data_IF_668227344392
#
_entry.id   IF_668227344392
#
_cell.length_a   1.000
_cell.length_b   1.000
_cell.length_c   1.000
_cell.angle_alpha   90.00
_cell.angle_beta   90.00
_cell.angle_gamma   90.00
#
_symmetry.space_group_name_H-M   'P 1'
#
loop_
_entity.id
_entity.type
_entity.pdbx_description
1 polymer ?
#
# COMPACT_ATOMS: atom_id res chain seq x y z
N UNK A 1 32.05 -23.34 9.25
CA UNK A 1 30.62 -22.33 9.65
C UNK A 1 31.16 -22.06 8.14
N UNK A 2 29.38 -22.35 6.98
CA UNK A 2 29.48 -22.01 5.56
C UNK A 2 30.00 -20.59 5.53
N UNK A 3 30.79 -20.10 4.19
CA UNK A 3 30.94 -18.78 4.04
C UNK A 3 29.70 -18.37 3.68
N UNK A 4 29.07 -17.40 4.44
CA UNK A 4 27.75 -16.79 4.09
C UNK A 4 27.79 -16.06 3.02
N UNK A 5 26.85 -16.60 1.88
CA UNK A 5 27.03 -15.41 0.85
C UNK A 5 26.27 -14.15 1.07
N UNK A 6 24.62 -14.24 1.43
CA UNK A 6 24.27 -13.11 1.60
C UNK A 6 23.60 -12.80 3.20
N UNK A 7 23.69 -11.35 2.92
CA UNK A 7 23.29 -10.96 4.25
C UNK A 7 22.43 -9.43 3.70
N UNK A 8 21.61 -8.81 4.16
CA UNK A 8 20.15 -8.14 3.67
C UNK A 8 21.25 -6.82 3.70
N UNK A 9 20.80 -6.04 2.35
CA UNK A 9 21.63 -4.88 1.78
C UNK A 9 20.76 -3.28 1.81
N UNK A 10 19.52 -3.40 1.97
CA UNK A 10 18.44 -2.62 2.04
C UNK A 10 18.68 -2.22 0.56
N UNK A 11 19.34 -2.34 -0.61
CA UNK A 11 19.19 -2.35 -1.64
C UNK A 11 17.87 -2.94 -1.90
N UNK A 12 16.91 -2.47 -2.59
CA UNK A 12 15.38 -2.70 -3.15
C UNK A 12 15.87 -4.23 -4.20
N UNK A 13 16.62 -3.80 -4.87
CA UNK A 13 16.67 -4.89 -6.17
C UNK A 13 17.67 -5.75 -5.73
N UNK A 14 18.53 -5.61 -4.61
CA UNK A 14 19.85 -6.97 -4.62
C UNK A 14 18.72 -7.54 -3.33
N UNK A 15 18.03 -6.59 -2.53
CA UNK A 15 17.41 -7.80 -1.58
C UNK A 15 16.10 -8.53 -1.68
N UNK A 16 15.88 -8.16 -3.28
CA UNK A 16 14.53 -8.68 -3.95
C UNK A 16 14.59 -9.99 -4.52
N UNK A 17 16.27 -9.92 -5.10
CA UNK A 17 17.39 -10.58 -5.77
C UNK A 17 17.47 -11.65 -4.75
N UNK A 18 17.77 -11.46 -3.57
CA UNK A 18 18.35 -12.83 -2.60
C UNK A 18 16.98 -13.33 -2.24
N UNK A 19 16.01 -13.01 -1.87
CA UNK A 19 14.66 -13.74 -1.52
C UNK A 19 13.99 -14.42 -2.84
N UNK A 20 14.40 -13.84 -4.25
CA UNK A 20 14.37 -14.94 -5.25
C UNK A 20 14.84 -16.05 -5.04
N UNK A 21 16.37 -15.82 -4.98
CA UNK A 21 17.28 -16.80 -4.84
C UNK A 21 16.82 -17.71 -3.55
N UNK A 22 16.87 -17.65 -2.45
CA UNK A 22 16.26 -18.00 -1.16
C UNK A 22 15.41 -18.68 -1.66
N UNK A 23 14.00 -18.38 -2.03
CA UNK A 23 12.70 -19.39 -2.41
C UNK A 23 12.67 -20.58 -3.46
N UNK A 24 13.68 -20.00 -4.73
CA UNK A 24 14.20 -20.94 -5.94
C UNK A 24 15.19 -22.22 -5.18
N UNK A 25 16.16 -21.50 -4.22
CA UNK A 25 17.25 -22.86 -3.79
C UNK A 25 16.20 -24.06 -2.71
N UNK A 26 15.35 -22.96 -1.92
CA UNK A 26 14.42 -23.55 -0.92
C UNK A 26 15.01 -23.68 0.41
N UNK A 27 15.79 -22.81 0.82
CA UNK A 27 17.00 -22.54 1.77
C UNK A 27 16.86 -20.80 2.12
N UNK A 28 17.60 -20.37 3.62
CA UNK A 28 17.53 -19.20 4.24
C UNK A 28 18.48 -18.17 3.39
N UNK A 29 18.31 -17.07 3.42
CA UNK A 29 19.34 -16.09 2.34
C UNK A 29 20.75 -16.40 3.56
N UNK A 30 20.94 -16.65 4.56
CA UNK A 30 22.41 -16.73 5.04
C UNK A 30 22.85 -18.56 5.02
N UNK A 31 22.16 -19.62 4.05
CA UNK A 31 22.35 -20.47 4.22
C UNK A 31 22.51 -21.06 3.07
N UNK A 32 22.67 -19.81 1.77
CA UNK A 32 22.86 -20.09 0.59
C UNK A 32 24.37 -20.37 0.02
N UNK A 33 25.25 -20.80 -0.63
CA UNK A 33 26.26 -21.21 -1.20
C UNK A 33 26.57 -21.09 -2.65
N UNK A 34 27.58 -21.31 -3.38
CA UNK A 34 27.98 -21.02 -4.55
C UNK A 34 27.47 -22.39 -5.25
N UNK A 35 26.79 -23.27 -4.70
CA UNK A 35 26.60 -24.28 -5.78
C UNK A 35 24.94 -24.42 -5.62
N UNK A 36 24.53 -23.94 -4.68
CA UNK A 36 22.71 -23.03 -4.66
C UNK A 36 22.93 -22.20 -6.10
N UNK A 37 23.43 -21.47 -5.73
CA UNK A 37 23.22 -20.42 -6.90
C UNK A 37 23.93 -20.88 -8.27
N UNK A 38 24.59 -21.95 -8.34
CA UNK A 38 24.84 -22.51 -9.80
C UNK A 38 23.35 -23.42 -10.04
N UNK A 39 23.27 -23.93 -9.50
CA UNK A 39 22.02 -25.14 -9.75
C UNK A 39 20.45 -24.81 -10.07
N UNK A 40 20.36 -23.28 -9.89
CA UNK A 40 19.41 -22.02 -10.31
C UNK A 40 19.34 -21.79 -11.61
N UNK A 41 20.44 -21.59 -12.19
CA UNK A 41 20.59 -20.95 -13.37
C UNK A 41 19.71 -21.24 -14.31
N UNK A 42 20.15 -22.74 -15.09
CA UNK A 42 19.26 -23.15 -15.64
C UNK A 42 17.87 -22.97 -15.89
N UNK A 43 17.27 -22.94 -15.26
CA UNK A 43 16.05 -22.90 -14.84
C UNK A 43 15.47 -21.69 -15.01
N UNK A 44 16.52 -20.11 -14.77
CA UNK A 44 15.55 -19.30 -14.68
C UNK A 44 15.73 -19.00 -16.14
N UNK A 45 16.85 -19.36 -16.90
CA UNK A 45 17.81 -19.30 -18.26
C UNK A 45 16.68 -19.43 -19.16
N UNK A 46 16.02 -20.59 -18.93
CA UNK A 46 14.87 -20.86 -19.60
C UNK A 46 13.51 -20.46 -19.52
N UNK A 47 12.96 -19.80 -17.90
CA UNK A 47 12.02 -19.02 -17.95
C UNK A 47 12.25 -17.53 -18.74
N UNK A 48 13.67 -16.89 -18.58
CA UNK A 48 13.53 -15.75 -19.35
C UNK A 48 13.45 -15.71 -20.44
N UNK A 49 14.01 -16.72 -21.57
CA UNK A 49 13.78 -17.01 -22.81
C UNK A 49 12.53 -17.47 -23.63
N UNK A 50 11.54 -17.33 -22.39
CA UNK A 50 10.02 -17.69 -22.82
C UNK A 50 9.81 -15.60 -23.15
N UNK A 51 8.87 -15.83 -24.51
CA UNK A 51 8.78 -14.50 -25.47
C UNK A 51 8.06 -13.50 -23.77
N UNK A 52 7.03 -13.89 -22.80
CA UNK A 52 6.42 -12.90 -22.09
C UNK A 52 7.45 -12.36 -21.33
N UNK A 53 8.17 -13.17 -20.30
CA UNK A 53 9.30 -12.67 -19.26
C UNK A 53 10.52 -12.41 -20.20
N UNK A 54 10.37 -12.27 -21.58
CA UNK A 54 11.96 -11.88 -22.29
C UNK A 54 11.40 -10.32 -22.67
N UNK A 55 9.90 -9.77 -22.54
CA UNK A 55 9.43 -8.80 -22.49
C UNK A 55 9.68 -8.07 -21.46
N UNK A 56 9.23 -8.44 -20.08
CA UNK A 56 9.46 -8.00 -18.95
C UNK A 56 10.98 -7.96 -18.53
N UNK A 57 11.76 -8.77 -18.78
CA UNK A 57 13.20 -8.40 -18.60
C UNK A 57 13.93 -7.37 -19.10
N UNK A 58 13.61 -7.22 -20.55
CA UNK A 58 13.61 -5.88 -21.18
C UNK A 58 13.69 -4.92 -20.47
N UNK A 59 12.31 -4.59 -19.79
CA UNK A 59 12.04 -3.24 -18.98
C UNK A 59 13.25 -3.60 -17.47
N UNK A 60 13.79 -4.88 -17.62
CA UNK A 60 14.18 -4.47 -16.43
C UNK A 60 15.96 -4.26 -16.65
N UNK A 61 16.61 -5.10 -17.78
CA UNK A 61 17.55 -5.01 -18.08
C UNK A 61 17.74 -5.04 -19.09
N UNK A 62 17.84 -3.81 -19.97
CA UNK A 62 18.07 -3.81 -21.67
C UNK A 62 18.83 -3.94 -22.29
N UNK A 63 18.93 -4.38 -23.31
CA UNK A 63 20.57 -4.76 -24.16
C UNK A 63 21.58 -6.03 -22.95
N UNK A 64 20.73 -6.52 -21.99
CA UNK A 64 21.88 -7.50 -21.41
C UNK A 64 21.49 -9.03 -22.41
N UNK A 65 22.29 -9.76 -22.68
CA UNK A 65 22.38 -11.06 -23.28
C UNK A 65 20.90 -11.59 -24.05
N UNK A 66 20.32 -11.63 -22.64
CA UNK A 66 19.34 -12.28 -22.84
C UNK A 66 18.22 -11.92 -23.13
N UNK A 67 18.32 -10.20 -23.38
CA UNK A 67 17.51 -9.34 -23.80
C UNK A 67 17.28 -8.99 -25.69
N UNK A 68 18.82 -8.93 -25.57
CA UNK A 68 19.53 -8.12 -26.91
C UNK A 68 18.98 -9.20 -28.47
N UNK A 69 18.77 -8.71 -29.11
CA UNK A 69 17.93 -9.41 -30.61
C UNK A 69 19.42 -10.28 -31.05
N UNK A 70 20.06 -8.88 -30.94
CA UNK A 70 21.27 -8.95 -31.82
C UNK A 70 22.36 -10.68 -31.66
N UNK A 71 22.01 -10.84 -29.95
CA UNK A 71 22.48 -12.58 -29.64
C UNK A 71 22.08 -13.24 -30.18
N UNK A 72 22.38 -14.08 -30.73
CA UNK A 72 22.26 -15.68 -31.46
C UNK A 72 22.21 -16.50 -29.91
N UNK A 73 23.03 -16.34 -29.28
CA UNK A 73 23.54 -17.54 -28.29
C UNK A 73 23.26 -17.33 -26.97
N UNK A 74 22.07 -16.69 -26.69
CA UNK A 74 21.37 -15.84 -25.53
C UNK A 74 21.65 -16.83 -24.61
N UNK A 75 21.58 -18.43 -24.46
CA UNK A 75 21.56 -18.70 -23.15
C UNK A 75 22.63 -19.07 -22.94
N UNK A 76 23.75 -19.29 -23.44
CA UNK A 76 25.23 -19.63 -22.96
C UNK A 76 25.62 -18.54 -23.13
N UNK A 77 25.51 -17.27 -23.44
CA UNK A 77 26.66 -15.60 -23.12
C UNK A 77 25.92 -15.93 -21.86
N UNK A 78 24.39 -15.42 -21.10
CA UNK A 78 23.82 -15.46 -19.96
C UNK A 78 24.55 -16.17 -18.86
N UNK A 79 24.38 -18.01 -19.07
CA UNK A 79 24.96 -18.79 -18.55
C UNK A 79 26.65 -17.79 -17.80
N UNK A 80 27.30 -17.91 -18.82
CA UNK A 80 28.56 -17.46 -18.85
C UNK A 80 28.71 -16.57 -17.74
N UNK A 81 27.82 -15.06 -18.10
CA UNK A 81 27.76 -13.85 -17.24
C UNK A 81 27.52 -14.39 -16.14
N UNK A 82 26.20 -15.00 -15.56
CA UNK A 82 26.01 -15.54 -14.26
C UNK A 82 27.21 -16.31 -13.69
N UNK A 83 27.66 -17.36 -14.38
CA UNK A 83 28.58 -18.03 -13.50
C UNK A 83 29.99 -17.19 -13.18
N UNK A 84 30.56 -16.20 -14.06
CA UNK A 84 31.69 -15.17 -13.78
C UNK A 84 31.42 -14.64 -12.57
N UNK A 85 29.58 -14.03 -12.22
CA UNK A 85 29.66 -13.34 -10.93
C UNK A 85 29.34 -14.37 -10.07
N UNK A 86 29.68 -15.59 -10.58
CA UNK A 86 29.28 -16.68 -9.03
C UNK A 86 30.97 -16.73 -8.52
N UNK A 87 31.68 -17.26 -9.54
CA UNK A 87 33.22 -17.44 -9.51
C UNK A 87 33.81 -15.99 -8.65
N UNK A 88 33.73 -15.11 -9.03
CA UNK A 88 33.71 -13.62 -8.06
C UNK A 88 33.56 -13.40 -6.97
N UNK A 89 32.54 -14.15 -6.50
CA UNK A 89 32.13 -14.08 -5.17
C UNK A 89 33.02 -14.27 -4.16
N UNK A 90 33.77 -13.23 -3.76
CA UNK A 90 34.51 -12.88 -2.44
C UNK A 90 33.90 -13.54 -1.14
N UNK A 91 34.83 -14.39 0.11
CA UNK A 91 34.15 -13.60 1.17
C UNK A 91 33.02 -12.82 1.58
N UNK A 92 32.45 -12.72 2.36
CA UNK A 92 32.03 -11.45 3.19
C UNK A 92 32.77 -10.66 4.63
N UNK A 93 33.02 -9.89 4.10
CA UNK A 93 33.72 -8.47 4.85
C UNK A 93 33.10 -7.97 6.11
N UNK A 94 34.02 -6.73 6.14
CA UNK A 94 33.08 -6.42 7.36
C UNK A 94 32.97 -4.69 6.56
N UNK A 95 33.63 -4.53 5.11
CA UNK A 95 33.86 -3.14 4.59
C UNK A 95 34.02 -3.44 3.04
N UNK A 96 33.90 -2.80 2.02
CA UNK A 96 34.21 -2.84 0.84
C UNK A 96 33.70 -1.81 -0.16
N UNK A 97 33.82 -1.60 -1.04
CA UNK A 97 33.35 -0.45 -1.63
C UNK A 97 32.00 -0.64 -2.92
N UNK A 98 31.18 -2.07 -3.00
CA UNK A 98 29.74 -2.18 -2.92
C UNK A 98 29.26 -0.93 -2.97
N UNK A 99 28.28 -0.56 -3.37
CA UNK A 99 27.47 0.39 -3.14
C UNK A 99 25.98 -0.15 -2.37
N UNK A 100 25.61 -1.29 -2.62
CA UNK A 100 24.59 -2.31 -2.36
C UNK A 100 24.83 -2.65 -0.84
N UNK A 101 26.08 -3.08 -0.88
CA UNK A 101 26.04 -3.97 0.33
C UNK A 101 27.41 -3.42 1.58
N UNK A 102 27.90 -2.90 0.73
CA UNK A 102 29.61 -2.21 1.70
C UNK A 102 29.95 -3.02 2.17
N UNK A 103 30.17 -4.23 1.63
CA UNK A 103 31.06 -5.37 2.44
C UNK A 103 32.02 -6.56 1.39
N UNK A 104 32.47 -5.67 0.59
CA UNK A 104 32.99 -7.04 -1.00
C UNK A 104 33.32 -5.38 -1.87
N UNK A 105 34.22 -6.11 -2.08
CA UNK A 105 35.21 -4.91 -3.30
C UNK A 105 34.37 -5.22 -4.48
N UNK A 106 34.19 -3.94 -5.48
CA UNK A 106 33.95 -4.26 -6.88
C UNK A 106 35.14 -5.06 -8.07
N UNK A 107 34.74 -6.00 -8.37
CA UNK A 107 35.87 -6.37 -9.46
C UNK A 107 35.46 -5.83 -11.11
N UNK A 108 33.61 -5.58 -11.14
CA UNK A 108 33.40 -5.03 -12.30
C UNK A 108 32.53 -4.38 -12.37
N UNK A 109 32.71 -2.65 -12.85
CA UNK A 109 31.47 -2.31 -12.64
C UNK A 109 30.26 -2.38 -13.65
N UNK A 110 28.94 -2.32 -13.70
CA UNK A 110 27.71 -2.51 -14.35
C UNK A 110 26.76 -1.31 -14.35
N UNK A 111 25.91 -1.37 -16.17
CA UNK A 111 25.59 -0.47 -16.47
C UNK A 111 23.99 -1.03 -16.22
N UNK A 112 23.15 -0.53 -16.77
CA UNK A 112 22.08 -0.83 -16.98
C UNK A 112 21.21 -1.89 -17.01
N UNK A 113 22.26 -2.31 -18.44
CA UNK A 113 22.18 -4.11 -18.57
C UNK A 113 21.79 -5.22 -17.90
N UNK A 114 22.69 -4.76 -16.48
CA UNK A 114 22.61 -5.69 -15.57
C UNK A 114 22.25 -5.20 -14.52
N UNK A 115 22.06 -3.66 -14.01
CA UNK A 115 21.55 -3.73 -13.09
C UNK A 115 20.75 -2.18 -12.98
N UNK A 116 19.29 -2.42 -12.64
CA UNK A 116 17.93 -1.19 -12.59
C UNK A 116 18.24 0.23 -12.47
N UNK A 117 17.93 0.74 -13.50
CA UNK A 117 17.88 2.45 -13.04
C UNK A 117 18.96 2.82 -12.94
N UNK A 118 20.24 2.35 -12.85
CA UNK A 118 21.45 2.57 -13.40
C UNK A 118 21.39 3.39 -14.68
N UNK A 119 22.92 4.24 -14.33
CA UNK A 119 22.71 4.70 -16.38
C UNK A 119 23.36 3.85 -17.18
N UNK A 120 23.65 4.25 -18.81
CA UNK A 120 24.43 3.33 -19.62
C UNK A 120 25.91 3.88 -19.08
N UNK A 121 26.83 2.77 -19.09
CA UNK A 121 28.21 2.94 -18.89
C UNK A 121 28.75 3.97 -19.58
N UNK A 122 28.68 4.47 -20.54
CA UNK A 122 29.03 5.72 -21.28
C UNK A 122 28.73 6.93 -20.51
N UNK A 123 27.70 6.93 -19.88
CA UNK A 123 27.21 8.34 -19.12
C UNK A 123 27.94 8.70 -18.20
N UNK A 124 29.65 8.48 -18.27
CA UNK A 124 30.58 8.67 -16.68
C UNK A 124 30.02 9.51 -16.17
N UNK A 125 29.17 10.44 -16.44
CA UNK A 125 28.92 12.06 -15.71
C UNK A 125 27.78 11.76 -14.26
N UNK A 126 27.04 10.59 -14.54
CA UNK A 126 26.32 9.57 -13.40
C UNK A 126 26.99 9.14 -12.38
N UNK A 127 28.35 8.42 -12.54
CA UNK A 127 28.59 7.75 -11.88
C UNK A 127 30.23 7.90 -10.87
N UNK A 128 30.08 7.35 -10.01
CA UNK A 128 31.29 7.54 -8.83
C UNK A 128 32.81 8.14 -9.62
N UNK A 129 33.64 9.29 -9.39
CA UNK A 129 34.55 9.34 -10.02
C UNK A 129 34.73 9.22 -11.49
N UNK A 130 33.79 9.70 -12.04
CA UNK A 130 33.48 9.64 -13.40
C UNK A 130 34.05 8.15 -14.57
N UNK A 131 34.36 7.81 -13.99
CA UNK A 131 34.08 5.82 -14.29
C UNK A 131 33.11 5.33 -15.04
N UNK A 132 33.19 4.32 -15.46
CA UNK A 132 32.25 3.75 -16.60
C UNK A 132 31.38 2.59 -15.47
N UNK A 133 29.90 2.94 -15.27
CA UNK A 133 29.37 2.27 -14.80
C UNK A 133 29.15 1.89 -13.22
N UNK A 134 28.24 1.39 -12.80
CA UNK A 134 28.43 1.00 -10.85
C UNK A 134 28.56 0.34 -10.38
N UNK A 135 29.30 0.85 -9.08
CA UNK A 135 29.94 0.38 -8.10
C UNK A 135 29.45 -1.35 -7.74
N UNK A 136 28.93 -2.29 -8.16
CA UNK A 136 28.31 -3.61 -7.40
C UNK A 136 29.16 -5.15 -7.46
N UNK A 137 29.40 -5.19 -6.54
CA UNK A 137 30.61 -6.77 -5.58
C UNK A 137 29.53 -7.51 -6.92
N UNK A 138 30.54 -8.81 -7.02
CA UNK A 138 29.73 -9.84 -7.98
C UNK A 138 28.58 -10.45 -7.53
N UNK A 139 28.35 -10.80 -5.89
CA UNK A 139 27.31 -11.61 -5.30
C UNK A 139 26.50 -10.65 -5.12
N UNK A 140 26.24 -8.95 -5.53
CA UNK A 140 24.99 -8.45 -5.64
C UNK A 140 24.27 -8.36 -6.84
N UNK A 141 25.44 -7.98 -7.67
CA UNK A 141 25.18 -7.81 -9.23
C UNK A 141 24.83 -9.38 -9.41
N UNK A 142 24.67 -11.11 -9.13
CA UNK A 142 24.26 -11.77 -9.56
C UNK A 142 22.80 -11.68 -8.91
N UNK A 143 22.59 -11.35 -7.49
CA UNK A 143 21.50 -11.23 -7.07
C UNK A 143 19.99 -10.41 -7.48
N UNK A 144 20.90 -8.87 -8.27
CA UNK A 144 19.74 -8.31 -8.72
C UNK A 144 19.21 -8.88 -10.33
N UNK A 145 20.18 -9.82 -10.53
CA UNK A 145 19.65 -10.95 -12.30
C UNK A 145 18.40 -11.28 -11.41
N UNK A 146 18.04 -11.76 -10.37
CA UNK A 146 16.73 -12.93 -9.88
C UNK A 146 15.86 -11.66 -9.11
N UNK A 147 15.93 -10.76 -8.83
CA UNK A 147 15.05 -9.65 -8.86
C UNK A 147 13.37 -10.07 -9.73
N UNK A 148 13.54 -9.95 -10.84
CA UNK A 148 12.41 -9.99 -11.42
C UNK A 148 11.33 -11.01 -11.10
N UNK A 149 12.05 -12.46 -10.67
CA UNK A 149 10.93 -13.39 -9.99
C UNK A 149 9.77 -13.22 -9.22
N UNK A 150 10.36 -11.82 -8.38
CA UNK A 150 9.68 -11.21 -7.25
C UNK A 150 9.22 -9.80 -7.49
N UNK A 151 8.91 -9.89 -8.87
CA UNK A 151 8.31 -8.38 -9.07
C UNK A 151 6.72 -8.89 -9.68
N UNK A 152 6.02 -7.56 -9.98
CA UNK A 152 4.66 -7.61 -9.94
C UNK A 152 4.32 -6.90 -11.43
N UNK A 153 3.75 -7.15 -12.43
CA UNK A 153 3.49 -6.65 -13.98
C UNK A 153 2.13 -5.67 -13.33
N UNK A 154 2.35 -4.04 -13.52
CA UNK A 154 1.41 -3.44 -13.60
C UNK A 154 1.35 -2.03 -14.66
N UNK A 155 1.31 -2.59 -15.54
CA UNK A 155 1.32 -1.60 -16.46
C UNK A 155 2.66 -1.58 -16.95
N UNK A 156 3.88 -1.17 -16.22
CA UNK A 156 5.43 -1.01 -15.77
C UNK A 156 5.49 -2.26 -14.69
N UNK A 157 6.55 -2.43 -14.12
CA UNK A 157 6.93 -3.83 -12.98
C UNK A 157 6.67 -2.94 -11.82
N UNK A 158 6.53 -3.58 -10.82
CA UNK A 158 6.47 -3.24 -9.21
C UNK A 158 7.73 -4.09 -8.73
N UNK A 159 7.88 -3.54 -7.77
CA UNK A 159 9.03 -4.49 -6.82
C UNK A 159 8.35 -3.86 -5.55
N UNK A 160 8.67 -4.67 -4.48
CA UNK A 160 8.03 -4.27 -2.78
C UNK A 160 9.15 -4.93 -2.07
N UNK A 161 9.32 -3.56 -0.87
CA UNK A 161 10.93 -4.00 -0.41
C UNK A 161 10.30 -3.35 0.95
N UNK A 162 10.44 -4.13 1.94
CA UNK A 162 10.09 -4.11 3.71
C UNK A 162 11.07 -3.91 4.44
N UNK A 163 11.11 -3.21 5.45
CA UNK A 163 11.94 -3.99 6.58
C UNK A 163 11.49 -4.61 7.40
N UNK A 164 10.24 -5.62 7.32
CA UNK A 164 10.02 -7.19 7.99
C UNK A 164 10.20 -7.99 6.72
N UNK A 165 11.39 -8.75 7.32
CA UNK A 165 11.52 -10.35 6.32
C UNK A 165 10.09 -11.22 6.01
N UNK A 166 9.53 -10.78 7.45
CA UNK A 166 8.08 -11.98 6.96
C UNK A 166 7.27 -11.39 5.74
N UNK A 167 7.50 -10.35 5.45
CA UNK A 167 6.21 -9.52 4.34
C UNK A 167 7.34 -10.23 3.52
N UNK A 168 8.27 -9.76 3.47
CA UNK A 168 9.68 -9.71 2.12
C UNK A 168 9.26 -11.53 1.66
N UNK A 169 9.09 -12.35 2.86
CA UNK A 169 9.52 -14.09 2.79
C UNK A 169 7.70 -14.53 2.11
N UNK A 170 6.44 -13.69 2.17
CA UNK A 170 5.41 -14.11 2.37
C UNK A 170 5.44 -14.11 0.30
N UNK A 171 5.86 -12.34 0.43
CA UNK A 171 5.49 -12.04 -1.47
C UNK A 171 6.70 -12.91 -1.81
N UNK A 172 7.75 -13.18 -1.62
CA UNK A 172 8.36 -14.15 -2.26
C UNK A 172 8.13 -15.20 -2.73
N UNK A 173 7.49 -15.96 -1.51
CA UNK A 173 6.75 -17.31 -1.78
C UNK A 173 5.52 -17.37 -2.52
N UNK A 174 4.92 -15.93 -2.25
CA UNK A 174 3.63 -16.01 -3.22
C UNK A 174 4.23 -15.75 -4.84
N UNK A 175 4.45 -14.93 -5.10
CA UNK A 175 5.98 -14.77 -6.51
C UNK A 175 6.49 -16.04 -6.88
N UNK A 176 7.14 -16.74 -6.49
CA UNK A 176 7.62 -17.94 -6.89
C UNK A 176 6.58 -19.00 -7.11
N UNK A 177 5.31 -19.07 -6.27
CA UNK A 177 4.40 -20.33 -6.60
C UNK A 177 3.62 -19.83 -7.87
N UNK A 178 3.19 -18.57 -8.10
CA UNK A 178 2.64 -18.79 -9.72
C UNK A 178 3.82 -18.68 -10.72
N UNK A 179 4.93 -18.30 -10.45
CA UNK A 179 5.82 -19.01 -11.48
C UNK A 179 5.58 -20.21 -11.60
N UNK A 180 5.97 -21.37 -10.88
CA UNK A 180 5.63 -22.62 -10.54
C UNK A 180 4.34 -23.18 -11.41
N UNK A 181 3.26 -22.25 -10.92
CA UNK A 181 2.08 -22.73 -11.01
C UNK A 181 1.59 -22.11 -13.17
N UNK A 182 2.45 -21.57 -13.61
CA UNK A 182 2.54 -20.74 -14.92
C UNK A 182 3.70 -22.09 -15.75
N UNK A 183 4.58 -22.32 -14.91
CA UNK A 183 5.41 -23.54 -15.76
C UNK A 183 4.18 -25.07 -15.47
N UNK A 184 3.85 -25.44 -14.49
CA UNK A 184 3.21 -26.36 -14.74
C UNK A 184 1.62 -26.78 -15.30
N UNK A 185 1.16 -25.92 -15.47
CA UNK A 185 0.69 -25.21 -16.61
C UNK A 185 0.43 -25.06 -17.87
N UNK A 186 1.85 -24.69 -18.43
CA UNK A 186 2.45 -24.25 -19.82
C UNK A 186 1.72 -22.75 -20.05
N UNK A 187 0.63 -22.16 -19.22
CA UNK A 187 0.68 -20.82 -19.33
C UNK A 187 1.63 -19.70 -19.30
N UNK A 188 2.81 -19.64 -20.01
CA UNK A 188 3.33 -18.54 -19.41
C UNK A 188 2.65 -17.05 -19.40
N UNK A 189 2.86 -16.37 -18.52
CA UNK A 189 2.44 -15.11 -18.27
C UNK A 189 3.56 -13.82 -18.24
N UNK A 190 4.27 -14.78 -17.68
CA UNK A 190 5.71 -13.24 -16.66
C UNK A 190 5.60 -13.02 -15.80
N UNK A 191 6.47 -12.22 -15.31
CA UNK A 191 6.10 -11.85 -14.20
C UNK A 191 4.62 -11.87 -13.27
N UNK A 192 4.69 -12.14 -11.77
CA UNK A 192 3.37 -11.79 -11.22
C UNK A 192 2.44 -10.86 -11.67
N UNK A 193 1.48 -11.22 -12.28
CA UNK A 193 0.03 -10.58 -13.10
C UNK A 193 -1.20 -11.23 -12.83
N UNK A 194 -1.93 -10.02 -11.75
CA UNK A 194 -3.43 -10.31 -11.61
C UNK A 194 -4.09 -9.13 -12.14
N UNK A 195 -3.71 -9.01 -13.36
CA UNK A 195 -4.58 -7.93 -14.02
C UNK A 195 -4.77 -6.03 -13.73
N UNK A 196 -3.53 -5.66 -12.42
CA UNK A 196 -3.69 -4.51 -12.13
C UNK A 196 -3.22 -3.80 -12.87
N UNK A 197 -3.52 -2.18 -13.23
CA UNK A 197 -2.47 -1.37 -14.15
C UNK A 197 -2.26 -0.16 -13.32
N UNK A 198 -3.13 0.11 -12.07
CA UNK A 198 -3.18 0.97 -11.14
C UNK A 198 -2.20 0.42 -10.15
N UNK A 199 -1.10 1.49 -10.35
CA UNK A 199 0.20 0.59 -9.08
C UNK A 199 -0.62 0.91 -7.45
N UNK A 200 -1.06 2.27 -7.27
CA UNK A 200 -1.54 2.18 -6.21
C UNK A 200 -2.52 0.98 -5.40
N UNK A 201 -3.49 0.64 -6.56
CA UNK A 201 -4.63 -0.14 -5.67
C UNK A 201 -3.76 -1.93 -5.82
N UNK A 202 -2.95 -2.04 -6.73
CA UNK A 202 -1.85 -3.00 -7.15
C UNK A 202 -1.25 -3.23 -5.36
N UNK A 203 -1.19 -2.18 -4.60
CA UNK A 203 0.01 -2.22 -3.63
C UNK A 203 -1.25 -2.67 -2.32
N UNK A 204 -2.06 -1.89 -2.68
CA UNK A 204 -3.38 -2.62 -1.34
C UNK A 204 -3.51 -3.57 -1.86
N UNK A 205 -4.01 -4.65 -2.49
CA UNK A 205 -4.30 -5.51 -2.48
C UNK A 205 -3.49 -6.40 -2.58
N UNK A 206 -1.97 -6.13 -3.22
CA UNK A 206 -0.81 -6.99 -2.45
C UNK A 206 -0.56 -6.92 -0.50
N UNK A 207 -0.81 -5.47 -0.36
CA UNK A 207 -0.65 -5.84 1.53
C UNK A 207 -2.03 -6.43 1.96
N UNK A 208 -3.37 -6.02 1.44
CA UNK A 208 -4.08 -7.38 1.95
C UNK A 208 -3.75 -8.71 1.74
N UNK A 209 -3.62 -9.48 0.76
CA UNK A 209 -3.22 -10.25 0.49
C UNK A 209 -1.82 -11.02 1.57
N UNK A 210 -1.16 -10.07 1.97
CA UNK A 210 0.23 -10.05 2.81
C UNK A 210 -0.76 -10.81 4.29
N UNK A 211 -1.40 -9.90 4.47
CA UNK A 211 -1.89 -9.13 6.15
C UNK A 211 -2.78 -10.61 6.03
N UNK A 212 -3.11 -11.38 5.39
CA UNK A 212 -4.33 -12.19 5.27
C UNK A 212 -3.75 -13.74 5.60
N UNK A 213 -2.33 -13.56 5.56
CA UNK A 213 -1.85 -15.05 5.90
C UNK A 213 -1.46 -15.18 7.22
N UNK A 214 -2.39 -15.93 7.83
CA UNK A 214 -3.13 -16.20 8.91
C UNK A 214 -1.79 -17.05 9.97
N UNK A 215 -0.92 -16.76 10.14
CA UNK A 215 0.19 -16.63 11.24
C UNK A 215 1.08 -16.08 11.33
N UNK A 216 1.00 -14.63 11.26
CA UNK A 216 1.50 -13.72 11.65
C UNK A 216 0.89 -12.36 12.72
N UNK A 217 1.90 -12.15 13.25
CA UNK A 217 1.73 -11.06 14.66
C UNK A 217 1.83 -9.86 13.77
N UNK A 218 1.38 -8.95 12.91
CA UNK A 218 1.88 -8.23 12.06
C UNK A 218 2.06 -6.53 12.93
N UNK A 219 1.48 -6.33 14.27
CA UNK A 219 1.69 -4.86 14.70
C UNK A 219 3.12 -5.44 15.83
N UNK A 220 3.85 -6.51 16.36
CA UNK A 220 5.13 -6.85 16.50
C UNK A 220 5.74 -6.68 15.78
N UNK A 221 5.44 -6.74 14.26
CA UNK A 221 6.73 -6.83 12.97
C UNK A 221 6.66 -5.28 12.51
N UNK A 222 5.92 -4.39 13.44
CA UNK A 222 5.88 -3.34 12.81
C UNK A 222 6.32 -2.34 10.95
N UNK A 223 5.65 -3.38 10.19
CA UNK A 223 6.02 -3.95 8.71
C UNK A 223 6.15 -2.09 8.34
N UNK A 224 7.08 -1.77 7.31
CA UNK A 224 6.79 -0.12 6.44
C UNK A 224 6.88 -0.68 4.82
N UNK A 225 6.53 -0.55 4.21
CA UNK A 225 6.57 -0.80 2.26
C UNK A 225 7.27 0.06 1.93
N UNK A 226 7.95 -0.03 1.06
CA UNK A 226 8.19 0.69 -0.36
C UNK A 226 7.83 -0.06 -1.40
N UNK A 227 7.33 0.69 -2.50
CA UNK A 227 6.85 0.27 -3.70
C UNK A 227 7.40 1.21 -4.73
N UNK A 228 8.19 0.33 -5.40
CA UNK A 228 9.31 0.78 -6.46
C UNK A 228 8.18 0.24 -7.96
N UNK A 229 7.75 1.39 -8.77
CA UNK A 229 6.46 0.97 -9.96
C UNK A 229 7.87 2.16 -11.46
N UNK A 230 8.40 0.88 -11.83
CA UNK A 230 9.58 1.40 -12.40
C UNK A 230 9.47 0.18 -14.03
N UNK A 231 10.24 1.20 -15.09
CA UNK A 231 10.89 0.50 -16.13
C UNK A 231 12.41 1.20 -16.23
N UNK A 232 13.27 0.28 -16.91
CA UNK A 232 13.93 0.66 -17.52
C UNK A 232 14.69 1.06 -18.68
N UNK A 233 13.88 0.86 -19.51
CA UNK A 233 13.49 1.15 -20.95
C UNK A 233 14.46 2.48 -21.70
N UNK A 234 15.27 1.96 -22.30
CA UNK A 234 16.08 2.92 -23.51
C UNK A 234 15.68 4.41 -23.40
N UNK A 235 14.50 4.30 -23.63
CA UNK A 235 13.58 5.43 -24.11
C UNK A 235 12.62 5.60 -23.01
N UNK A 236 12.86 6.61 -22.06
CA UNK A 236 11.83 6.72 -20.99
C UNK A 236 11.82 5.79 -19.91
N UNK A 237 13.20 5.67 -19.22
CA UNK A 237 13.04 5.13 -17.90
C UNK A 237 12.26 5.87 -17.40
N UNK A 238 11.64 5.24 -15.63
CA UNK A 238 11.17 6.34 -15.31
C UNK A 238 10.79 5.18 -13.79
N UNK A 239 10.39 5.54 -13.06
CA UNK A 239 10.20 5.63 -11.54
C UNK A 239 9.34 6.52 -10.71
N UNK A 240 8.48 5.75 -10.22
CA UNK A 240 7.30 5.97 -9.11
C UNK A 240 7.67 5.49 -7.71
N UNK A 241 8.26 5.91 -6.75
CA UNK A 241 8.28 4.99 -5.19
C UNK A 241 7.14 5.57 -4.87
N UNK A 242 6.07 4.56 -3.84
CA UNK A 242 4.74 4.70 -2.91
C UNK A 242 5.46 3.98 -1.77
N UNK A 243 5.20 4.79 -0.22
CA UNK A 243 5.79 4.38 0.86
C UNK A 243 4.03 3.84 1.36
N UNK A 244 4.71 3.08 2.39
CA UNK A 244 3.27 2.77 3.32
C UNK A 244 4.17 2.68 4.71
N UNK A 245 3.69 3.57 5.70
CA UNK A 245 4.29 3.83 6.49
C UNK A 245 3.65 2.65 8.05
N UNK A 246 4.40 2.32 9.00
CA UNK A 246 4.12 1.16 9.63
C UNK A 246 2.41 1.67 10.20
N UNK A 247 2.15 2.92 11.04
CA UNK A 247 0.72 3.23 11.19
C UNK A 247 -0.25 2.63 10.15
N UNK A 248 -0.04 2.64 8.40
CA UNK A 248 -1.00 2.60 7.42
C UNK A 248 -0.88 0.89 7.78
N UNK A 249 0.27 0.35 7.37
CA UNK A 249 0.02 -0.92 7.63
C UNK A 249 -0.54 -1.84 9.01
N UNK A 250 -0.14 -1.52 10.15
CA UNK A 250 -0.82 -2.20 11.27
C UNK A 250 -2.52 -1.67 11.12
N UNK A 251 -2.76 -0.88 10.84
CA UNK A 251 -4.09 -0.30 10.11
C UNK A 251 -4.97 -1.11 9.44
N UNK A 252 -4.86 -1.69 8.04
CA UNK A 252 -4.38 -2.65 7.54
C UNK A 252 -4.67 -4.18 8.27
N UNK A 253 -3.92 -4.27 8.75
CA UNK A 253 -3.63 -5.25 9.49
C UNK A 253 -4.62 -5.77 10.24
N UNK A 254 -4.86 -4.92 11.18
CA UNK A 254 -6.26 -5.02 11.91
C UNK A 254 -7.67 -4.87 11.49
N UNK A 255 -7.72 -3.94 10.34
CA UNK A 255 -9.05 -4.67 9.92
C UNK A 255 -9.44 -5.40 9.46
N UNK A 256 -8.91 -6.80 8.88
CA UNK A 256 -9.15 -8.17 8.56
C UNK A 256 -9.80 -9.02 9.54
N UNK A 257 -9.59 -8.74 10.57
CA UNK A 257 -9.86 -9.45 11.99
C UNK A 257 -11.30 -8.32 12.89
N UNK A 258 -11.48 -7.22 12.62
CA UNK A 258 -12.70 -6.73 12.89
C UNK A 258 -14.09 -7.33 12.55
N UNK A 259 -14.98 -7.30 13.26
CA UNK A 259 -16.23 -7.65 12.99
C UNK A 259 -17.17 -6.79 11.90
N UNK A 260 -16.26 -5.43 11.90
CA UNK A 260 -16.83 -4.72 10.55
C UNK A 260 -15.75 -5.04 9.35
N UNK A 261 -15.22 -5.71 9.22
CA UNK A 261 -14.29 -5.75 7.83
C UNK A 261 -15.48 -5.69 6.19
N UNK A 262 -16.75 -5.97 6.59
CA UNK A 262 -17.53 -5.85 5.10
C UNK A 262 -17.64 -4.33 5.20
N UNK A 263 -18.04 -3.68 6.36
CA UNK A 263 -17.76 -1.83 6.17
C UNK A 263 -16.70 -1.41 5.33
N UNK A 264 -15.86 -1.87 6.51
CA UNK A 264 -14.52 -1.54 5.36
C UNK A 264 -14.11 -1.63 3.98
N UNK A 265 -14.54 -2.85 3.49
CA UNK A 265 -14.79 -3.08 2.05
C UNK A 265 -15.70 -1.96 1.61
N UNK A 266 -16.86 -1.77 1.98
CA UNK A 266 -18.14 -0.81 1.70
C UNK A 266 -17.11 0.71 2.06
N UNK A 267 -16.53 0.94 2.42
CA UNK A 267 -16.11 2.14 2.66
C UNK A 267 -14.74 2.29 1.30
N UNK A 268 -14.26 1.35 1.13
CA UNK A 268 -12.81 1.13 -0.09
C UNK A 268 -13.61 1.45 -1.20
N UNK A 269 -15.12 0.60 -0.87
CA UNK A 269 -15.78 0.75 -2.73
C UNK A 269 -16.06 2.06 -2.60
N UNK A 270 -17.08 2.72 -1.65
CA UNK A 270 -17.00 4.36 -2.16
C UNK A 270 -15.44 5.01 -2.54
N UNK A 271 -14.63 4.65 -2.21
CA UNK A 271 -13.30 5.30 -2.48
C UNK A 271 -13.40 5.18 -4.43
N UNK A 272 -13.78 4.42 -4.83
CA UNK A 272 -13.28 3.81 -6.37
C UNK A 272 -14.24 5.75 -7.13
N UNK A 273 -13.57 6.12 -8.26
CA UNK A 273 -14.13 7.05 -9.25
C UNK A 273 -14.13 6.25 -10.68
N UNK A 274 -15.36 6.68 -11.45
CA UNK A 274 -15.67 6.82 -12.83
C UNK A 274 -16.16 5.06 -12.61
N UNK A 275 -16.90 4.46 -11.66
CA UNK A 275 -17.21 3.32 -11.94
C UNK A 275 -18.66 3.14 -11.91
N UNK A 276 -19.32 2.43 -12.59
CA UNK A 276 -21.29 2.73 -12.76
C UNK A 276 -21.17 1.36 -12.41
N UNK A 277 -21.34 1.45 -10.54
CA UNK A 277 -21.70 0.01 -9.97
C UNK A 277 -23.29 -1.00 -10.16
N UNK A 278 -23.59 -0.12 -11.07
CA UNK A 278 -24.69 -0.80 -11.86
C UNK A 278 -24.55 -2.13 -12.51
N UNK A 279 -23.61 -1.81 -13.19
CA UNK A 279 -22.78 -2.07 -14.95
C UNK A 279 -21.58 -3.58 -14.29
N UNK A 280 -21.45 -2.92 -13.13
CA UNK A 280 -20.01 -3.82 -12.65
C UNK A 280 -20.68 -5.35 -12.08
N UNK A 281 -19.98 -6.65 -13.12
CA UNK A 281 -20.06 -7.56 -12.63
C UNK A 281 -18.76 -8.31 -11.99
N UNK A 282 -17.92 -7.88 -12.27
CA UNK A 282 -16.38 -8.61 -11.59
C UNK A 282 -15.64 -7.30 -11.26
N UNK A 283 -14.79 -7.29 -10.26
CA UNK A 283 -13.88 -7.10 -9.77
C UNK A 283 -12.42 -6.03 -11.11
N UNK A 284 -12.27 -6.90 -12.40
CA UNK A 284 -11.57 -6.48 -13.38
C UNK A 284 -12.57 -5.14 -13.70
N UNK A 285 -13.76 -5.16 -13.56
CA UNK A 285 -14.13 -3.93 -14.10
C UNK A 285 -13.93 -2.52 -13.63
N UNK A 286 -13.40 -2.51 -12.37
CA UNK A 286 -13.36 -1.46 -11.48
C UNK A 286 -11.94 -1.31 -10.67
N UNK A 287 -11.30 -2.59 -10.66
CA UNK A 287 -9.69 -2.42 -9.97
C UNK A 287 -8.90 -1.85 -9.91
N UNK A 288 -8.64 -1.26 -11.41
CA UNK A 288 -7.68 -0.27 -12.11
C UNK A 288 -8.40 1.76 -12.05
N UNK A 289 -9.59 1.49 -11.77
CA UNK A 289 -9.82 3.21 -11.29
C UNK A 289 -9.43 3.94 -10.09
N UNK A 290 -9.15 4.76 -10.14
CA UNK A 290 -8.87 5.64 -9.03
C UNK A 290 -9.30 5.26 -7.76
N UNK A 291 -8.69 4.79 -6.55
CA UNK A 291 -9.28 4.90 -5.70
C UNK A 291 -8.88 6.09 -4.78
N UNK A 292 -9.95 6.86 -4.02
CA UNK A 292 -9.58 8.28 -2.85
C UNK A 292 -9.15 7.92 -1.80
N UNK A 293 -9.63 6.48 -1.52
CA UNK A 293 -9.17 5.92 0.16
C UNK A 293 -8.22 5.69 0.04
N UNK A 294 -7.25 4.96 -0.89
CA UNK A 294 -5.92 4.74 -0.92
C UNK A 294 -5.15 5.21 -1.51
N UNK A 295 -5.51 6.30 -2.78
CA UNK A 295 -4.77 7.84 -2.27
C UNK A 295 -4.74 8.65 -1.54
N UNK A 296 -5.54 8.35 -0.48
CA UNK A 296 -5.10 9.24 0.60
C UNK A 296 -4.82 9.05 1.79
N UNK A 297 -4.36 7.79 1.83
CA UNK A 297 -3.81 6.71 3.07
C UNK A 297 -2.43 7.10 2.17
N UNK A 298 -1.56 7.02 1.05
CA UNK A 298 -0.66 6.73 1.04
C UNK A 298 0.06 8.76 0.75
N UNK A 299 -0.91 9.65 0.52
CA UNK A 299 -1.02 10.86 0.93
C UNK A 299 -0.76 11.63 2.06
N UNK A 300 -1.14 10.85 3.27
CA UNK A 300 -1.78 11.09 4.66
C UNK A 300 -2.58 12.06 4.70
N UNK A 301 -3.64 11.76 3.93
CA UNK A 301 -5.21 12.94 3.68
C UNK A 301 -6.15 11.87 4.72
N UNK A 302 -7.24 12.53 5.11
CA UNK A 302 -8.17 12.38 6.01
C UNK A 302 -9.06 11.09 4.97
N UNK A 303 -9.34 9.75 5.83
CA UNK A 303 -10.27 9.56 4.86
C UNK A 303 -11.73 9.75 5.49
N UNK A 304 -11.54 9.89 6.72
CA UNK A 304 -13.11 10.18 7.47
C UNK A 304 -14.22 10.49 6.86
N UNK A 305 -14.16 11.48 5.83
CA UNK A 305 -15.49 11.43 4.86
C UNK A 305 -16.01 9.65 4.05
N UNK A 306 -15.10 8.81 4.68
CA UNK A 306 -15.58 7.79 3.35
C UNK A 306 -16.62 7.13 4.53
N UNK A 307 -16.25 7.51 6.05
CA UNK A 307 -17.04 6.34 7.04
C UNK A 307 -18.74 6.85 7.00
N UNK A 308 -18.63 8.35 6.35
CA UNK A 308 -20.16 8.80 6.44
C UNK A 308 -20.31 9.48 5.29
N UNK A 309 -22.03 8.18 4.86
CA UNK A 309 -22.52 8.78 3.90
C UNK A 309 -23.66 9.67 4.83
N UNK A 310 -23.65 10.70 3.99
CA UNK A 310 -24.52 11.96 4.57
C UNK A 310 -25.50 12.36 4.01
N UNK A 311 -26.09 11.50 2.65
CA UNK A 311 -26.81 11.13 2.30
C UNK A 311 -27.95 10.15 2.61
N UNK A 312 -27.58 9.19 3.10
CA UNK A 312 -28.23 7.97 3.40
C UNK A 312 -28.31 8.57 4.96
N UNK A 313 -27.51 9.45 5.67
CA UNK A 313 -27.52 9.71 7.33
C UNK A 313 -26.70 8.45 7.54
N UNK A 314 -25.72 7.35 7.33
CA UNK A 314 -25.49 6.29 7.66
C UNK A 314 -23.95 6.56 8.42
N UNK A 315 -23.53 5.96 9.01
CA UNK A 315 -22.31 5.78 9.51
C UNK A 315 -21.73 4.24 9.29
N UNK A 316 -20.89 4.19 8.75
CA UNK A 316 -19.98 2.84 7.88
C UNK A 316 -19.28 2.78 8.66
N UNK A 317 -19.16 1.04 9.49
CA UNK A 317 -17.94 0.42 10.04
C UNK A 317 -17.85 1.09 11.59
N UNK A 318 -18.84 1.60 12.44
CA UNK A 318 -18.91 1.66 13.23
C UNK A 318 -17.62 2.54 14.21
N UNK A 319 -17.71 3.24 15.65
CA UNK A 319 -16.93 3.80 16.26
C UNK A 319 -15.76 3.16 16.38
N UNK A 320 -15.25 1.55 16.51
CA UNK A 320 -14.69 1.45 17.02
C UNK A 320 -13.54 0.80 15.78
N UNK A 321 -14.13 0.80 14.62
CA UNK A 321 -12.88 0.82 13.46
C UNK A 321 -12.83 2.76 13.03
N UNK A 322 -13.42 3.49 13.24
CA UNK A 322 -13.13 4.37 13.02
C UNK A 322 -11.95 4.87 14.02
N UNK A 323 -12.19 4.38 15.53
CA UNK A 323 -11.22 5.19 16.55
C UNK A 323 -9.94 4.57 16.18
N UNK A 324 -9.90 2.78 15.81
CA UNK A 324 -8.69 2.64 15.41
C UNK A 324 -8.01 3.46 14.15
N UNK A 325 -8.71 3.77 13.21
CA UNK A 325 -8.23 4.58 11.98
C UNK A 325 -7.56 6.30 12.76
N UNK A 326 -8.25 6.68 13.80
CA UNK A 326 -7.68 7.85 14.41
C UNK A 326 -6.74 7.80 15.02
N UNK A 327 -6.88 6.91 16.17
CA UNK A 327 -5.52 7.03 16.79
C UNK A 327 -4.11 5.97 16.05
N UNK A 328 -4.22 5.27 15.44
CA UNK A 328 -3.23 4.22 14.45
C UNK A 328 -2.69 5.45 13.43
N UNK A 329 -3.75 5.52 12.55
CA UNK A 329 -3.00 6.45 11.15
C UNK A 329 -3.19 8.11 11.10
N UNK A 330 -4.27 8.15 12.21
CA UNK A 330 -3.81 9.92 12.74
C UNK A 330 -3.32 10.41 13.65
N UNK A 331 -2.86 9.53 14.60
CA UNK A 331 -2.44 9.97 15.74
C UNK A 331 -2.74 10.78 16.95
N UNK A 332 -4.39 10.46 16.47
CA UNK A 332 -5.16 11.44 17.63
C UNK A 332 -5.09 11.06 19.10
N UNK A 333 -4.97 11.70 19.80
CA UNK A 333 -5.37 11.59 20.95
C UNK A 333 -6.53 10.89 21.92
N UNK A 334 -6.41 9.80 22.54
CA UNK A 334 -7.74 8.92 23.12
C UNK A 334 -8.63 10.05 23.61
N UNK A 335 -7.99 10.92 24.56
CA UNK A 335 -8.93 11.65 25.28
C UNK A 335 -9.78 12.64 24.38
N UNK A 336 -9.03 13.01 23.57
CA UNK A 336 -9.96 13.50 22.38
C UNK A 336 -10.64 12.68 21.68
N UNK A 337 -10.19 11.65 21.26
CA UNK A 337 -11.28 10.66 20.70
C UNK A 337 -12.69 10.52 21.55
N UNK A 338 -12.39 9.89 22.61
CA UNK A 338 -13.67 9.76 23.73
C UNK A 338 -13.85 11.47 23.97
N UNK A 339 -13.43 12.34 24.12
CA UNK A 339 -14.22 13.73 24.25
C UNK A 339 -15.47 13.58 23.21
N UNK A 340 -14.78 13.91 22.05
CA UNK A 340 -16.00 13.81 20.34
C UNK A 340 -16.40 12.69 20.30
N UNK A 341 -16.31 11.61 21.05
CA UNK A 341 -17.73 10.36 20.80
C UNK A 341 -18.51 10.83 22.28
N UNK A 342 -18.18 11.12 23.10
CA UNK A 342 -19.22 12.00 23.97
C UNK A 342 -19.89 12.97 23.92
N UNK A 343 -19.43 13.85 22.92
CA UNK A 343 -20.47 14.70 22.74
C UNK A 343 -21.44 14.78 21.48
N UNK A 344 -20.99 13.62 20.48
CA UNK A 344 -21.60 13.17 19.87
C UNK A 344 -22.81 12.34 20.27
N UNK A 345 -22.41 11.88 21.25
CA UNK A 345 -23.81 10.55 22.24
C UNK A 345 -24.69 11.85 22.53
N UNK A 346 -24.06 12.56 23.26
CA UNK A 346 -25.03 14.00 24.13
C UNK A 346 -26.07 14.73 23.17
N UNK A 347 -24.94 14.79 21.91
CA UNK A 347 -26.09 15.48 21.07
C UNK A 347 -27.19 14.97 20.42
N UNK A 348 -26.59 13.57 20.08
CA UNK A 348 -28.12 12.38 19.29
C UNK A 348 -29.09 12.31 20.58
N UNK A 349 -28.98 11.86 22.24
CA UNK A 349 -30.18 11.83 22.56
C UNK A 349 -30.75 13.15 22.93
N UNK A 350 -29.97 14.36 22.79
CA UNK A 350 -30.76 15.82 22.35
C UNK A 350 -31.31 16.28 21.54
N UNK A 351 -31.23 15.48 20.01
CA UNK A 351 -31.97 14.95 18.77
C UNK A 351 -33.59 14.47 18.97
N UNK A 352 -32.86 13.24 19.49
CA UNK A 352 -33.80 12.48 19.90
C UNK A 352 -34.90 12.66 20.69
N UNK A 353 -34.62 13.03 22.01
CA UNK A 353 -35.61 13.50 22.94
C UNK A 353 -36.57 14.33 22.76
N UNK A 354 -35.81 15.85 21.99
CA UNK A 354 -36.95 17.12 22.13
C UNK A 354 -37.44 16.68 20.69
N UNK A 355 -37.51 15.46 19.47
CA UNK A 355 -37.66 15.28 17.94
C UNK A 355 -37.21 16.89 17.22
N UNK A 356 -36.04 16.93 17.31
CA UNK A 356 -35.14 17.87 16.82
C UNK A 356 -34.27 17.97 15.72
N UNK A 357 -34.95 17.14 14.35
CA UNK A 357 -34.49 16.78 13.46
C UNK A 357 -33.58 18.00 12.67
N UNK A 358 -34.57 19.24 12.84
CA UNK A 358 -33.98 20.39 12.14
C UNK A 358 -32.25 20.41 12.49
N UNK A 359 -32.16 20.31 14.10
CA UNK A 359 -31.02 20.52 14.83
C UNK A 359 -29.76 19.57 13.81
N UNK A 360 -29.89 18.16 13.40
CA UNK A 360 -29.47 17.60 12.87
C UNK A 360 -28.83 18.40 11.59
N UNK A 361 -30.41 18.89 10.73
CA UNK A 361 -29.72 19.27 9.21
C UNK A 361 -28.44 20.64 9.41
N UNK A 362 -29.27 21.20 10.35
CA UNK A 362 -27.89 22.61 11.16
C UNK A 362 -26.53 22.26 11.24
N UNK A 363 -26.57 21.16 11.72
CA UNK A 363 -25.29 20.61 12.27
C UNK A 363 -24.25 19.74 11.44
N UNK A 364 -25.40 19.20 10.32
CA UNK A 364 -24.86 18.76 8.95
C UNK A 364 -24.47 19.94 7.57
N UNK A 365 -25.14 21.15 7.64
CA UNK A 365 -24.68 22.14 6.62
C UNK A 365 -24.53 23.44 6.91
N UNK A 366 -23.70 23.44 8.01
CA UNK A 366 -22.81 24.37 8.84
C UNK A 366 -21.64 24.87 7.89
N UNK A 367 -21.74 25.82 7.52
CA UNK A 367 -20.88 26.51 6.20
C UNK A 367 -19.17 26.67 6.55
N UNK A 368 -19.19 27.41 8.21
CA UNK A 368 -17.81 27.80 8.55
C UNK A 368 -17.97 27.69 10.34
N UNK A 369 -16.73 27.83 10.97
CA UNK A 369 -16.73 27.57 11.98
C UNK A 369 -17.51 28.64 13.01
N UNK A 370 -17.40 29.53 12.82
CA UNK A 370 -18.31 30.89 13.72
C UNK A 370 -20.10 30.21 13.65
N UNK A 371 -20.25 29.92 12.70
CA UNK A 371 -21.86 29.39 12.84
C UNK A 371 -21.92 27.78 13.49
N UNK A 372 -20.67 26.75 13.23
CA UNK A 372 -21.27 26.00 13.63
C UNK A 372 -20.93 26.11 15.32
N UNK A 373 -19.76 26.83 15.57
CA UNK A 373 -19.53 27.04 16.87
C UNK A 373 -20.79 28.09 17.96
N UNK A 374 -21.77 28.97 17.21
CA UNK A 374 -22.61 29.48 17.24
C UNK A 374 -24.19 28.34 17.70
N UNK A 375 -24.26 27.53 16.59
CA UNK A 375 -25.16 26.17 16.50
C UNK A 375 -24.91 25.30 18.23
N UNK A 376 -23.64 25.33 18.22
CA UNK A 376 -23.45 24.37 19.35
C UNK A 376 -23.77 25.11 20.77
N UNK A 377 -23.89 26.17 20.76
CA UNK A 377 -23.65 27.71 21.78
C UNK A 377 -25.36 27.28 22.21
N UNK A 378 -26.04 27.67 21.10
CA UNK A 378 -27.14 27.41 21.07
C UNK A 378 -27.93 26.31 21.48
N UNK A 379 -27.49 25.01 20.87
CA UNK A 379 -28.00 23.79 21.61
C UNK A 379 -27.68 23.56 23.25
N UNK A 380 -26.22 24.13 23.78
CA UNK A 380 -26.03 23.92 24.92
C UNK A 380 -26.91 24.83 25.93
N UNK A 381 -27.80 25.77 25.68
CA UNK A 381 -28.89 26.20 26.23
C UNK A 381 -29.82 26.08 26.17
N UNK A 382 -30.38 24.99 24.79
CA UNK A 382 -31.43 24.26 24.96
C UNK A 382 -31.33 23.29 25.69
N UNK A 383 -30.81 22.58 25.68
CA UNK A 383 -30.23 21.54 26.67
C UNK A 383 -30.15 22.02 28.60
N UNK A 384 -30.10 23.23 28.71
CA UNK A 384 -29.90 23.32 30.06
C UNK A 384 -31.11 23.74 30.47
N UNK A 385 -32.35 24.42 29.62
CA UNK A 385 -33.56 24.88 29.42
C UNK A 385 -34.45 23.35 29.61
N UNK A 386 -33.90 22.24 28.71
CA UNK A 386 -34.56 20.86 29.22
C UNK A 386 -33.87 19.95 30.23
N UNK A 387 -33.70 20.54 31.12
CA UNK A 387 -33.07 20.43 32.53
C UNK A 387 -31.54 19.56 32.47
N UNK A 388 -30.88 19.07 31.52
CA UNK A 388 -29.70 18.89 31.53
C UNK A 388 -28.75 20.01 32.90
N UNK A 389 -28.09 18.44 33.64
CA UNK A 389 -27.13 19.19 35.33
C UNK A 389 -25.92 19.90 34.17
N UNK A 390 -25.32 19.38 33.12
CA UNK A 390 -24.11 20.12 32.63
C UNK A 390 -24.21 20.40 31.04
N UNK A 391 -23.21 21.52 31.11
CA UNK A 391 -23.11 21.81 29.77
C UNK A 391 -22.62 20.74 28.94
N UNK A 392 -23.02 20.50 27.49
CA UNK A 392 -22.35 20.14 26.27
C UNK A 392 -20.65 19.54 26.55
N UNK A 393 -20.11 20.33 26.68
CA UNK A 393 -18.52 19.70 27.22
C UNK A 393 -18.09 21.44 27.78
N UNK A 394 -16.91 21.32 29.23
CA UNK A 394 -16.34 22.36 29.50
C UNK A 394 -15.44 23.01 28.32
N UNK A 395 -14.94 24.22 29.00
CA UNK A 395 -13.93 24.86 28.21
C UNK A 395 -12.28 24.39 27.77
N UNK A 396 -12.23 23.26 28.77
CA UNK A 396 -10.69 22.52 28.41
C UNK A 396 -11.44 21.64 27.14
N UNK A 397 -12.08 20.78 27.41
CA UNK A 397 -12.08 20.07 26.54
C UNK A 397 -12.62 20.79 24.72
N UNK A 398 -13.18 22.06 24.64
CA UNK A 398 -14.02 22.66 23.66
C UNK A 398 -12.42 22.87 23.16
N UNK A 399 -11.25 23.67 23.91
CA UNK A 399 -9.87 24.16 23.51
C UNK A 399 -8.92 22.84 22.76
N UNK A 400 -8.91 22.02 23.92
CA UNK A 400 -7.57 21.13 23.80
C UNK A 400 -8.50 20.03 22.73
N UNK A 401 -9.69 19.29 22.97
CA UNK A 401 -9.85 18.13 22.15
C UNK A 401 -10.63 18.60 21.20
N UNK A 402 -12.05 19.41 21.10
CA UNK A 402 -12.89 19.25 20.27
C UNK A 402 -12.39 20.61 19.05
N UNK A 403 -11.97 20.97 19.41
CA UNK A 403 -11.14 22.87 18.49
C UNK A 403 -9.95 22.66 18.60
N UNK A 404 -8.71 21.85 18.79
CA UNK A 404 -7.49 22.42 19.41
C UNK A 404 -6.66 23.50 18.02
N UNK A 405 -7.25 23.37 17.01
CA UNK A 405 -6.82 24.38 15.84
C UNK A 405 -7.27 25.32 15.81
N UNK A 406 -8.67 25.58 16.18
CA UNK A 406 -9.77 26.07 15.76
C UNK A 406 -10.80 26.63 14.65
N UNK A 407 -10.52 27.43 13.38
CA UNK A 407 -10.89 26.89 12.70
C UNK A 407 -10.19 26.04 11.21
N UNK A 408 -8.93 25.28 12.04
CA UNK A 408 -8.28 24.90 10.80
C UNK A 408 -9.07 23.50 10.67
N UNK A 409 -9.25 22.97 11.75
CA UNK A 409 -9.75 21.41 12.28
C UNK A 409 -11.37 20.94 11.84
N UNK A 410 -12.11 22.34 12.15
CA UNK A 410 -13.32 22.39 12.50
C UNK A 410 -14.32 20.89 12.02
N UNK A 411 -13.99 21.39 10.79
CA UNK A 411 -14.55 20.19 10.24
C UNK A 411 -14.52 18.64 9.87
N UNK A 412 -12.64 18.46 10.57
CA UNK A 412 -12.99 17.10 10.91
C UNK A 412 -13.70 16.65 12.39
N UNK A 413 -13.79 17.62 13.30
CA UNK A 413 -14.26 17.58 14.26
C UNK A 413 -16.31 17.35 13.97
N UNK A 414 -16.59 17.90 13.33
CA UNK A 414 -17.99 18.14 12.56
C UNK A 414 -18.17 17.04 12.08
N UNK A 415 -17.44 16.24 11.18
CA UNK A 415 -17.34 14.86 10.64
C UNK A 415 -17.56 13.71 11.53
N UNK A 416 -16.56 13.92 12.17
CA UNK A 416 -16.20 12.64 13.72
C UNK A 416 -18.07 12.92 14.29
N UNK A 417 -18.27 14.29 14.88
CA UNK A 417 -19.40 14.06 15.35
C UNK A 417 -20.72 13.86 14.90
N UNK A 418 -20.53 14.01 13.44
CA UNK A 418 -22.14 13.32 12.31
C UNK A 418 -21.82 12.17 12.59
N UNK A 419 -20.43 11.29 12.26
CA UNK A 419 -20.31 9.65 12.35
C UNK A 419 -21.08 9.49 13.59
N UNK A 420 -21.19 10.18 14.74
CA UNK A 420 -21.14 9.12 15.59
C UNK A 420 -22.82 9.66 15.87
N UNK A 421 -23.28 11.01 15.57
CA UNK A 421 -25.09 10.88 15.57
C UNK A 421 -25.85 10.23 14.80
N UNK A 422 -24.80 10.09 13.71
CA UNK A 422 -25.99 8.68 12.50
C UNK A 422 -25.87 7.19 13.27
N UNK A 423 -24.49 7.06 13.66
CA UNK A 423 -24.20 5.60 14.37
C UNK A 423 -25.28 5.44 15.22
N UNK A 424 -25.67 6.25 16.53
CA UNK A 424 -26.65 6.13 17.64
C UNK A 424 -28.31 6.59 16.94
N UNK A 425 -28.33 7.29 15.78
CA UNK A 425 -29.74 7.59 15.41
C UNK A 425 -29.73 6.42 14.48
N UNK A 426 -29.35 5.84 13.86
CA UNK A 426 -29.92 5.25 12.88
C UNK A 426 -31.25 4.95 12.83
N UNK A 427 -31.68 3.78 13.78
CA UNK A 427 -33.27 3.30 13.73
C UNK A 427 -34.36 4.45 13.54
N UNK A 428 -33.59 5.63 14.52
CA UNK A 428 -34.77 6.32 14.61
C UNK A 428 -35.21 7.78 13.48
N UNK A 429 -33.26 7.67 12.60
CA UNK A 429 -33.79 8.62 11.53
C UNK A 429 -34.80 7.79 10.55
N UNK A 430 -34.23 6.51 10.36
CA UNK A 430 -35.17 5.56 9.35
C UNK A 430 -36.74 5.75 9.50
N UNK A 431 -37.11 5.47 11.03
CA UNK A 431 -38.65 5.66 11.40
C UNK A 431 -38.92 6.99 10.94
N UNK A 432 -38.75 8.12 11.52
CA UNK A 432 -38.93 9.30 11.07
C UNK A 432 -39.08 9.51 9.61
N UNK A 433 -39.32 8.82 8.65
CA UNK A 433 -39.49 8.80 7.17
C UNK A 433 -38.98 9.40 6.47
N UNK A 434 -37.61 9.29 6.73
CA UNK A 434 -36.42 9.67 5.60
C UNK A 434 -36.51 8.57 4.46
N UNK A 435 -36.72 7.34 4.67
CA UNK A 435 -37.06 6.20 3.80
C UNK A 435 -37.47 6.23 2.18
N UNK A 436 -38.39 7.25 1.86
CA UNK A 436 -39.32 7.09 0.90
C UNK A 436 -38.71 7.99 -0.42
N UNK A 437 -37.45 8.99 0.19
CA UNK A 437 -36.77 9.36 -0.65
C UNK A 437 -35.39 8.51 -1.14
N UNK A 438 -35.03 7.88 -0.06
CA UNK A 438 -34.07 6.90 -0.03
C UNK A 438 -34.10 5.75 -1.57
N UNK A 439 -35.27 5.20 -1.62
CA UNK A 439 -34.97 3.88 -2.65
C UNK A 439 -35.06 4.22 -3.92
N UNK A 440 -35.55 6.06 -4.02
CA UNK A 440 -35.68 6.37 -4.89
C UNK A 440 -34.43 7.05 -6.09
N UNK A 441 -33.89 7.56 -5.02
CA UNK A 441 -32.65 8.18 -5.91
C UNK A 441 -31.32 6.86 -5.95
N UNK A 442 -31.56 5.32 -5.01
CA UNK A 442 -30.50 4.69 -5.56
C UNK A 442 -30.78 4.26 -6.88
N UNK A 443 -31.44 4.48 -7.74
CA UNK A 443 -32.04 3.95 -9.21
C UNK A 443 -31.31 5.27 -9.66
N UNK A 444 -31.31 6.79 -9.63
CA UNK A 444 -31.20 7.87 -10.04
C UNK A 444 -29.37 8.19 -10.05
N UNK A 445 -28.55 7.50 -8.63
CA UNK A 445 -27.18 7.68 -8.51
C UNK A 445 -26.67 6.18 -9.49
N UNK A 446 -27.20 5.09 -10.48
CA UNK A 446 -26.91 4.51 -11.35
C UNK A 446 -26.81 5.77 -12.74
N UNK A 447 -27.21 6.51 -12.86
CA UNK A 447 -27.67 7.63 -13.70
C UNK A 447 -26.82 8.47 -13.78
N UNK A 448 -26.06 8.94 -12.92
CA UNK A 448 -25.76 10.59 -12.57
C UNK A 448 -24.19 10.26 -12.52
N UNK A 449 -23.16 9.12 -12.21
CA UNK A 449 -21.65 8.54 -12.28
C UNK A 449 -21.51 8.36 -13.58
N UNK A 450 -22.13 9.04 -14.83
CA UNK A 450 -21.57 9.10 -16.05
C UNK A 450 -20.26 9.76 -16.37
#
# INVERSE_FOLDING_TARGET
MGKIIYDFTANPFVDAGIWAISERAKKKPNELNKADLKGIIDDVIKLYLTKKWSKNIYSVFPNNPITNPSVKNKDERYSALLNELIDGIGPLGNSGDCIACGKRDVQQRSGKDKIPLTGSGKLINYFSYGVEGADYCPACAFAVQFSPLIMYACGKLLLIHSNSEKVMNIWSRKANKNINKQLSSGEITGCFNEKYTNPKNALFHIIQDIVLEYDVRWIDEAPSINCYHFTNYNQGPDLDIYYVPTSIFKFLAYVPQHEKYEDWLRIVRRGYRFVKWDEVKEENEYKNNPNRVYNNLLEGRSIIRFFIDRKNKEAIGGWDLLSSYLEEVRNMDEKRIKTIKKVGDELADYIKASDDIKTLKKLETASNYRNYRNLLRIIIKKRIENGAESPLFSFDEYVNNLFPEGNLTWRETQDLILFRIYEVLHDWIIQQGISEELVTEVKEMEAENV
#
